data_IF_310741699299
#
_entry.id   IF_310741699299
#
_cell.length_a   1.000
_cell.length_b   1.000
_cell.length_c   1.000
_cell.angle_alpha   90.00
_cell.angle_beta   90.00
_cell.angle_gamma   90.00
#
_symmetry.space_group_name_H-M   'P 1'
#
loop_
_entity.id
_entity.type
_entity.pdbx_description
1 polymer ?
#
# COMPACT_ATOMS: atom_id res chain seq x y z
N UNK A 1 -15.68 27.65 9.97
CA UNK A 1 -14.31 26.87 9.98
C UNK A 1 -13.79 26.42 11.51
N UNK A 2 -13.66 25.46 11.88
CA UNK A 2 -13.11 25.15 12.99
C UNK A 2 -11.57 24.48 12.59
N UNK A 3 -10.77 25.15 12.37
CA UNK A 3 -9.06 24.64 11.99
C UNK A 3 -9.08 23.63 13.09
N UNK A 4 -9.23 22.45 13.43
CA UNK A 4 -9.15 21.43 14.32
C UNK A 4 -7.75 20.87 13.66
N UNK A 5 -6.14 21.64 13.77
CA UNK A 5 -5.46 21.22 13.92
C UNK A 5 -5.19 19.97 15.12
N UNK A 6 -4.90 19.27 14.91
CA UNK A 6 -3.92 18.64 16.17
C UNK A 6 -2.59 17.95 16.11
N UNK A 7 -2.15 18.50 17.39
CA UNK A 7 -0.12 18.25 17.04
C UNK A 7 -0.22 16.73 17.77
N UNK A 8 0.08 15.69 17.06
CA UNK A 8 0.59 14.13 18.09
C UNK A 8 1.68 13.95 17.98
N UNK A 9 2.32 13.07 18.88
CA UNK A 9 3.38 12.31 18.65
C UNK A 9 3.43 10.86 18.35
N UNK A 10 4.07 10.40 17.41
CA UNK A 10 4.02 9.05 17.19
C UNK A 10 5.28 8.40 16.61
N UNK A 11 5.81 7.43 17.39
CA UNK A 11 7.11 7.02 17.47
C UNK A 11 8.13 8.11 17.56
N UNK A 12 8.06 8.93 18.62
CA UNK A 12 8.99 9.80 18.57
C UNK A 12 8.67 10.94 17.58
N UNK A 13 7.98 11.14 16.99
CA UNK A 13 8.15 12.29 15.63
C UNK A 13 6.95 13.04 16.11
N UNK A 14 6.92 14.59 15.56
CA UNK A 14 5.38 14.89 15.80
C UNK A 14 5.19 15.64 14.73
N UNK A 15 3.58 15.33 14.35
CA UNK A 15 2.88 15.17 13.48
C UNK A 15 1.61 16.36 13.77
N UNK A 16 1.37 16.84 12.70
CA UNK A 16 -0.10 17.89 12.51
C UNK A 16 -1.27 17.01 11.87
N UNK A 17 -1.64 16.74 12.69
CA UNK A 17 -3.20 16.34 12.14
C UNK A 17 -4.29 17.54 11.55
N UNK A 18 -4.97 17.06 10.48
CA UNK A 18 -6.12 18.41 10.18
C UNK A 18 -7.05 18.01 9.57
N UNK A 19 -8.05 18.30 9.73
CA UNK A 19 -9.72 18.29 8.91
C UNK A 19 -10.17 16.75 9.17
N UNK A 20 -9.65 16.30 11.04
CA UNK A 20 -10.06 14.74 11.16
C UNK A 20 -11.89 14.51 11.17
N UNK A 21 -12.64 15.99 11.08
CA UNK A 21 -13.94 15.20 10.52
C UNK A 21 -14.51 15.27 9.24
N UNK A 22 -13.57 15.62 8.35
CA UNK A 22 -13.54 15.86 7.09
C UNK A 22 -14.14 13.92 6.63
N UNK A 23 -14.93 14.02 5.80
CA UNK A 23 -15.83 12.93 5.45
C UNK A 23 -15.04 12.60 4.08
N UNK A 24 -14.60 11.10 3.98
CA UNK A 24 -13.50 10.66 3.45
C UNK A 24 -15.19 9.56 2.19
N UNK A 25 -15.40 8.55 2.96
CA UNK A 25 -16.43 7.74 2.65
C UNK A 25 -18.29 8.60 2.65
N UNK A 26 -18.52 9.37 1.98
CA UNK A 26 -20.12 9.94 1.92
C UNK A 26 -21.04 9.02 1.91
N UNK A 27 -20.92 7.27 1.57
CA UNK A 27 -21.90 6.61 2.03
C UNK A 27 -22.25 6.57 3.22
N UNK A 28 -21.02 5.97 3.85
CA UNK A 28 -20.74 5.86 5.39
C UNK A 28 -20.71 6.71 5.95
N UNK A 29 -20.43 7.95 6.06
CA UNK A 29 -20.04 8.83 6.85
C UNK A 29 -18.56 8.77 7.01
N UNK A 30 -17.66 7.87 7.09
CA UNK A 30 -16.00 7.62 7.60
C UNK A 30 -15.22 9.15 7.50
N UNK A 31 -14.88 9.57 8.21
CA UNK A 31 -14.09 10.47 8.29
C UNK A 31 -12.78 9.88 8.27
N UNK A 32 -11.99 11.38 7.87
CA UNK A 32 -10.49 11.38 8.56
C UNK A 32 -9.99 10.66 9.55
N UNK A 33 -10.37 11.34 10.33
CA UNK A 33 -10.09 11.41 12.00
C UNK A 33 -10.16 9.23 11.86
N UNK A 34 -11.28 8.66 11.89
CA UNK A 34 -11.83 7.01 11.52
C UNK A 34 -10.70 6.30 10.78
N UNK A 35 -10.41 7.29 9.38
CA UNK A 35 -9.15 6.61 8.58
C UNK A 35 -7.71 6.66 9.59
N UNK A 36 -7.89 7.48 9.94
CA UNK A 36 -6.19 7.18 10.68
C UNK A 36 -6.46 6.17 12.17
N UNK A 37 -7.56 6.41 12.56
CA UNK A 37 -7.81 5.67 13.78
C UNK A 37 -7.29 3.94 13.08
N UNK A 38 -8.16 3.71 12.04
CA UNK A 38 -8.20 2.48 11.81
C UNK A 38 -6.80 2.04 11.12
N UNK A 39 -5.38 3.26 10.47
CA UNK A 39 -4.33 2.58 10.40
C UNK A 39 -3.40 2.56 11.21
N UNK A 40 -3.93 3.19 12.77
CA UNK A 40 -3.00 2.76 13.85
C UNK A 40 -3.40 1.69 14.33
N UNK A 41 -4.62 1.72 14.35
CA UNK A 41 -5.26 -0.11 14.90
C UNK A 41 -4.42 -1.15 14.12
N UNK A 42 -4.06 -1.13 12.51
CA UNK A 42 -3.89 -2.17 12.22
C UNK A 42 -2.59 -1.66 11.39
N UNK A 43 -1.62 -0.77 12.13
CA UNK A 43 -0.23 -0.62 11.94
C UNK A 43 0.96 -2.22 12.26
N UNK A 44 0.18 -2.53 13.45
CA UNK A 44 1.22 -3.87 13.74
C UNK A 44 1.35 -5.02 13.07
N UNK A 45 0.04 -5.08 12.12
CA UNK A 45 -0.25 -5.95 11.19
C UNK A 45 0.24 -5.99 9.53
N UNK A 46 -0.25 -4.66 9.20
CA UNK A 46 0.18 -3.99 7.66
C UNK A 46 1.80 -3.63 7.65
N UNK A 47 2.57 -3.24 8.35
CA UNK A 47 3.63 -2.23 8.49
C UNK A 47 4.53 -4.20 8.12
N UNK A 48 4.36 -5.14 8.92
CA UNK A 48 5.39 -6.37 8.73
C UNK A 48 5.22 -6.52 7.00
N UNK A 49 4.32 -6.66 6.44
CA UNK A 49 3.66 -6.96 5.53
C UNK A 49 4.29 -5.75 4.07
N UNK A 50 4.24 -4.65 4.77
CA UNK A 50 4.94 -3.18 3.81
C UNK A 50 6.15 -2.80 3.96
N UNK A 51 6.81 -3.31 5.10
CA UNK A 51 8.12 -2.58 5.38
C UNK A 51 9.46 -3.21 4.46
N UNK A 52 10.16 -2.47 4.11
CA UNK A 52 11.12 -2.45 3.18
C UNK A 52 10.32 -2.50 1.29
N UNK A 53 9.06 -2.02 1.46
CA UNK A 53 8.51 -1.77 0.23
C UNK A 53 8.28 -0.44 0.13
N UNK A 54 8.56 -0.01 -0.79
CA UNK A 54 8.00 1.59 -1.64
C UNK A 54 6.85 1.43 -1.89
N UNK A 55 6.13 2.64 -1.51
CA UNK A 55 4.91 2.78 -1.17
C UNK A 55 4.36 3.55 -2.49
N UNK A 56 3.83 3.35 -3.50
CA UNK A 56 2.50 4.11 -4.53
C UNK A 56 1.45 4.88 -3.11
N UNK A 57 0.95 5.91 -3.23
CA UNK A 57 -0.26 6.28 -2.90
C UNK A 57 -1.16 6.56 -4.15
N UNK A 58 -2.24 5.93 -3.31
CA UNK A 58 -3.67 6.32 -4.08
C UNK A 58 -4.18 7.12 -3.27
N UNK A 59 -5.08 8.50 -3.85
CA UNK A 59 -4.75 9.96 -2.94
C UNK A 59 -6.27 10.50 -3.08
N UNK A 60 -7.26 10.82 -2.18
CA UNK A 60 -8.44 11.45 -2.55
C UNK A 60 -8.97 12.20 -1.43
N UNK A 61 -8.18 13.68 -1.50
CA UNK A 61 -7.81 14.82 -0.86
C UNK A 61 -9.41 15.18 -0.56
N UNK A 62 -10.32 14.98 -1.34
CA UNK A 62 -11.48 15.43 -1.13
C UNK A 62 -12.59 14.28 -0.92
N UNK A 63 -12.56 12.77 -0.23
CA UNK A 63 -12.65 11.52 -0.34
C UNK A 63 -13.26 11.28 -1.56
N UNK A 64 -13.74 9.78 -1.75
CA UNK A 64 -13.83 8.64 -2.99
C UNK A 64 -15.22 9.23 -3.77
N UNK A 65 -15.92 10.23 -2.93
CA UNK A 65 -17.23 10.66 -3.70
C UNK A 65 -18.44 9.19 -3.32
N UNK A 66 -19.52 9.21 -4.33
CA UNK A 66 -20.34 8.54 -4.45
C UNK A 66 -20.47 7.76 -5.32
N UNK A 67 -21.24 6.40 -6.24
CA UNK A 67 -21.22 6.02 -7.42
C UNK A 67 -21.25 6.60 -8.62
N UNK A 68 -22.77 8.11 -7.98
CA UNK A 68 -23.12 9.20 -9.03
C UNK A 68 -21.91 10.08 -9.24
N UNK A 69 -21.53 10.41 -8.27
CA UNK A 69 -20.52 11.10 -8.47
C UNK A 69 -19.31 11.08 -7.51
N UNK A 70 -18.40 10.79 -8.32
CA UNK A 70 -16.70 9.98 -7.89
C UNK A 70 -16.20 11.27 -7.51
N UNK A 71 -15.06 10.89 -6.54
CA UNK A 71 -14.16 11.43 -6.43
C UNK A 71 -13.37 11.99 -7.22
N UNK A 72 -12.56 13.19 -7.08
CA UNK A 72 -10.90 13.01 -8.13
C UNK A 72 -10.00 12.37 -7.02
N UNK A 73 -9.10 11.22 -8.06
CA UNK A 73 -8.50 10.17 -7.45
C UNK A 73 -7.07 10.79 -8.16
N UNK A 74 -6.09 10.17 -7.46
CA UNK A 74 -4.60 10.36 -8.14
C UNK A 74 -3.61 9.15 -7.69
N UNK A 75 -2.92 9.07 -8.46
CA UNK A 75 -1.66 8.16 -7.67
C UNK A 75 -0.51 8.88 -7.56
N UNK A 76 0.63 8.92 -6.76
CA UNK A 76 1.37 9.69 -6.23
C UNK A 76 2.89 8.62 -5.84
N UNK A 77 3.63 8.41 -6.63
CA UNK A 77 4.44 7.71 -6.66
C UNK A 77 5.88 8.61 -5.85
N UNK A 78 6.25 9.88 -6.47
CA UNK A 78 7.06 10.45 -5.57
C UNK A 78 6.61 10.88 -4.68
N UNK A 79 7.81 11.28 -3.20
CA UNK A 79 7.34 12.26 -2.24
C UNK A 79 7.81 13.34 -2.37
N UNK A 80 6.88 14.59 -1.96
CA UNK A 80 7.13 15.80 -2.12
C UNK A 80 7.92 15.86 -1.30
N UNK A 81 9.25 17.26 -1.72
CA UNK A 81 10.63 17.91 -1.40
C UNK A 81 10.38 18.91 0.19
N UNK A 82 9.07 18.45 0.34
CA UNK A 82 8.39 19.19 1.84
C UNK A 82 8.22 17.74 2.94
N UNK A 83 8.31 16.72 2.12
CA UNK A 83 7.96 15.38 3.64
C UNK A 83 9.12 15.49 4.69
N UNK A 84 8.89 15.16 5.45
CA UNK A 84 9.47 15.00 7.10
C UNK A 84 10.77 14.02 6.52
N UNK A 85 11.77 14.87 7.14
CA UNK A 85 13.21 14.34 6.58
C UNK A 85 13.37 12.44 7.22
N UNK A 86 12.81 12.60 8.68
CA UNK A 86 12.45 11.35 9.08
C UNK A 86 11.93 9.88 8.70
N UNK A 87 10.95 10.22 7.31
CA UNK A 87 10.00 9.71 6.07
C UNK A 87 11.33 8.53 5.60
N UNK A 88 12.24 7.36 5.91
CA UNK A 88 12.67 6.38 4.63
C UNK A 88 12.59 6.38 3.32
N UNK A 89 13.54 6.79 2.53
CA UNK A 89 12.90 6.84 1.23
C UNK A 89 14.17 6.20 0.61
N UNK A 90 13.15 5.44 -0.83
CA UNK A 90 14.11 4.72 -2.07
C UNK A 90 13.83 5.56 -3.42
N UNK A 91 14.74 5.59 -4.06
CA UNK A 91 14.85 6.23 -5.47
C UNK A 91 15.05 4.79 -6.29
N UNK A 92 13.78 4.66 -7.41
CA UNK A 92 13.69 4.42 -8.43
C UNK A 92 13.66 4.46 -9.42
N UNK A 93 14.48 4.07 -11.12
CA UNK A 93 14.79 4.58 -12.25
C UNK A 93 13.18 4.16 -12.62
N UNK A 94 12.53 5.50 -13.48
CA UNK A 94 11.69 5.28 -14.60
C UNK A 94 12.00 5.59 -16.13
N UNK A 95 11.69 5.70 -16.94
CA UNK A 95 11.63 6.31 -18.26
C UNK A 95 11.45 7.56 -18.25
N UNK A 96 10.85 7.76 -17.22
CA UNK A 96 10.56 9.23 -17.10
C UNK A 96 11.27 10.11 -16.23
N UNK A 97 12.29 9.47 -15.81
CA UNK A 97 13.12 9.97 -14.64
C UNK A 97 13.30 9.20 -13.55
N UNK A 98 14.28 9.78 -12.22
CA UNK A 98 13.78 8.93 -10.94
C UNK A 98 12.68 9.36 -10.13
N UNK A 99 12.36 8.53 -9.56
CA UNK A 99 11.30 9.11 -8.24
C UNK A 99 11.61 8.36 -6.79
N UNK A 100 11.38 9.43 -6.05
CA UNK A 100 11.58 8.98 -4.32
C UNK A 100 10.56 8.56 -3.65
N UNK A 101 10.32 7.13 -3.83
CA UNK A 101 9.31 6.54 -3.06
C UNK A 101 9.13 6.86 -1.43
N UNK A 102 8.51 6.40 -0.44
CA UNK A 102 8.57 6.47 0.70
C UNK A 102 8.52 5.19 1.34
N UNK A 103 9.22 4.64 2.20
CA UNK A 103 8.98 3.20 2.70
C UNK A 103 8.55 3.32 4.54
N UNK A 104 7.32 2.30 4.20
CA UNK A 104 6.53 2.03 5.40
C UNK A 104 6.79 1.14 6.55
N UNK A 105 7.91 1.78 7.17
CA UNK A 105 8.60 1.28 7.94
C UNK A 105 8.04 1.08 9.51
N UNK A 106 7.28 2.33 9.73
CA UNK A 106 7.05 2.66 11.30
C UNK A 106 5.47 3.51 11.05
N UNK A 107 4.55 3.34 12.29
CA UNK A 107 3.53 4.00 12.65
C UNK A 107 3.19 5.57 12.58
N UNK A 108 4.32 6.22 12.69
CA UNK A 108 4.99 7.22 12.54
C UNK A 108 4.72 7.72 10.72
N UNK A 109 5.57 7.22 10.19
CA UNK A 109 5.43 6.91 8.35
C UNK A 109 3.58 6.82 8.03
N UNK A 110 3.33 5.75 8.29
CA UNK A 110 1.88 5.62 7.90
C UNK A 110 0.54 6.60 8.23
N UNK A 111 1.17 6.97 9.38
CA UNK A 111 0.14 8.09 9.77
C UNK A 111 0.29 9.31 9.12
N UNK A 112 1.08 9.56 9.00
CA UNK A 112 2.14 10.69 7.89
C UNK A 112 0.88 10.66 6.45
N UNK A 113 1.16 9.36 5.66
CA UNK A 113 0.40 8.91 4.35
C UNK A 113 -0.99 8.79 4.87
N UNK A 114 -1.81 8.82 5.73
CA UNK A 114 -2.99 9.11 5.85
C UNK A 114 -3.33 10.36 5.75
N UNK A 115 -2.40 10.96 7.04
CA UNK A 115 -3.02 12.63 7.20
C UNK A 115 -2.49 13.29 5.55
N UNK A 116 -2.13 12.84 4.97
CA UNK A 116 -2.17 13.13 2.95
C UNK A 116 -3.45 12.78 2.28
N UNK A 117 -4.22 11.84 3.01
CA UNK A 117 -5.76 11.48 2.48
C UNK A 117 -4.94 10.24 1.50
N UNK A 118 -4.06 9.36 1.61
CA UNK A 118 -3.67 7.86 0.94
C UNK A 118 -4.59 7.21 2.03
N UNK A 119 -5.69 6.75 0.55
CA UNK A 119 -6.54 5.48 1.39
C UNK A 119 -6.27 4.22 0.78
N UNK A 120 -5.02 4.19 -0.27
CA UNK A 120 -4.70 3.05 -0.80
C UNK A 120 -3.32 2.84 -0.86
N UNK A 121 -2.78 2.23 -0.66
CA UNK A 121 -1.12 1.75 -0.13
C UNK A 121 -0.87 0.63 -1.29
N UNK A 122 -0.05 1.03 -2.36
CA UNK A 122 0.81 -0.18 -2.84
C UNK A 122 1.89 -0.33 -3.11
N UNK A 123 2.02 -1.56 -2.93
CA UNK A 123 3.43 -2.27 -2.38
C UNK A 123 3.89 -3.43 -3.24
N UNK A 124 4.87 -3.55 -3.95
CA UNK A 124 5.79 -4.44 -4.73
C UNK A 124 5.80 -5.37 -4.36
N UNK A 125 6.07 -6.64 -4.57
CA UNK A 125 6.36 -7.96 -4.59
C UNK A 125 7.73 -8.20 -3.95
N UNK A 126 8.63 -7.20 -4.44
CA UNK A 126 10.10 -7.26 -3.92
C UNK A 126 10.24 -6.18 -3.01
N UNK A 127 11.52 -6.43 -1.85
CA UNK A 127 11.94 -5.62 -1.21
C UNK A 127 12.92 -5.01 -1.60
N UNK A 128 13.19 -3.57 -0.76
CA UNK A 128 14.32 -2.91 -0.56
C UNK A 128 15.66 -3.27 0.45
N UNK A 129 16.90 -3.34 0.30
CA UNK A 129 17.76 -3.84 1.24
C UNK A 129 17.87 -3.02 2.42
N UNK A 130 17.18 -3.14 3.69
CA UNK A 130 17.56 -2.35 4.47
C UNK A 130 19.14 -2.46 5.02
N UNK A 131 19.83 -1.45 5.66
CA UNK A 131 20.92 -1.44 5.98
C UNK A 131 22.57 -1.24 4.86
N UNK A 132 22.36 -0.70 3.68
CA UNK A 132 23.35 -0.23 3.02
C UNK A 132 23.11 1.29 2.58
N UNK A 133 23.84 1.94 3.27
CA UNK A 133 23.61 3.44 3.05
C UNK A 133 23.90 3.94 1.55
N UNK A 134 22.65 4.29 1.30
CA UNK A 134 22.19 4.85 -0.56
C UNK A 134 22.75 3.79 -1.44
N UNK A 135 22.22 2.92 -1.60
CA UNK A 135 23.17 1.60 -2.91
C UNK A 135 22.62 2.17 -3.98
N UNK A 136 22.08 3.36 -4.06
CA UNK A 136 21.78 3.98 -5.50
C UNK A 136 20.41 3.75 -5.93
N UNK A 137 20.05 3.85 -6.98
CA UNK A 137 18.66 3.76 -7.55
C UNK A 137 18.48 2.54 -8.38
N UNK A 138 17.20 1.74 -7.92
CA UNK A 138 16.91 0.75 -8.04
C UNK A 138 16.64 0.33 -9.56
N UNK A 139 17.06 -0.45 -10.40
CA UNK A 139 16.75 -0.39 -12.07
C UNK A 139 15.47 -1.94 -11.87
N UNK A 140 15.54 -2.10 -13.17
CA UNK A 140 14.33 -3.07 -13.40
C UNK A 140 14.96 -4.84 -12.74
N UNK A 141 16.24 -5.01 -13.12
CA UNK A 141 16.91 -5.75 -12.66
C UNK A 141 17.34 -6.27 -11.39
N UNK A 142 17.31 -5.20 -10.74
CA UNK A 142 17.46 -5.10 -9.05
C UNK A 142 16.34 -5.71 -8.10
N UNK A 143 15.46 -6.19 -8.45
CA UNK A 143 13.90 -6.23 -8.06
C UNK A 143 13.78 -8.24 -7.93
N UNK A 144 13.83 -8.59 -6.82
CA UNK A 144 14.17 -9.84 -6.05
C UNK A 144 12.78 -10.02 -5.39
N UNK A 145 11.85 -10.63 -5.75
CA UNK A 145 10.42 -10.94 -5.04
C UNK A 145 11.05 -11.87 -4.31
N UNK A 146 10.22 -11.47 -2.77
CA UNK A 146 9.88 -12.40 -1.38
C UNK A 146 8.72 -13.01 -1.73
N UNK A 147 7.85 -13.35 -2.66
CA UNK A 147 5.92 -13.55 -2.85
C UNK A 147 5.72 -13.41 -4.18
N UNK A 148 5.30 -14.38 -4.93
CA UNK A 148 4.15 -14.22 -6.25
C UNK A 148 2.66 -13.94 -5.86
N UNK A 149 2.48 -13.15 -6.05
CA UNK A 149 0.28 -12.47 -6.13
C UNK A 149 -0.07 -13.34 -7.58
N UNK A 150 -0.83 -13.86 -6.94
CA UNK A 150 -2.16 -14.15 -8.19
C UNK A 150 -3.23 -13.13 -8.06
N UNK A 151 -3.63 -12.32 -9.19
CA UNK A 151 -4.43 -11.28 -8.99
C UNK A 151 -6.05 -12.22 -9.50
N UNK A 152 -7.02 -12.73 -8.83
CA UNK A 152 -8.69 -13.07 -9.76
C UNK A 152 -9.59 -12.30 -9.38
N UNK A 153 -9.53 -11.59 -10.62
CA UNK A 153 -10.78 -10.90 -10.52
C UNK A 153 -11.69 -11.71 -11.06
N UNK A 154 -13.25 -11.71 -10.98
CA UNK A 154 -14.37 -11.62 -11.37
C UNK A 154 -14.47 -11.33 -13.18
N UNK A 155 -14.56 -12.33 -14.18
CA UNK A 155 -14.64 -11.54 -15.41
C UNK A 155 -16.78 -10.91 -15.55
N UNK A 156 -16.61 -10.98 -16.69
CA UNK A 156 -18.18 -10.79 -16.51
C UNK A 156 -19.50 -11.64 -16.49
N UNK A 157 -20.62 -11.40 -15.79
CA UNK A 157 -21.50 -12.36 -15.19
C UNK A 157 -20.96 -13.56 -14.12
N UNK A 158 -19.76 -12.79 -13.76
CA UNK A 158 -19.18 -13.68 -12.55
C UNK A 158 -19.33 -12.70 -10.65
N UNK A 159 -19.01 -13.97 -10.18
CA UNK A 159 -18.89 -12.95 -8.84
C UNK A 159 -17.24 -13.81 -8.14
N UNK A 160 -17.42 -13.05 -6.84
CA UNK A 160 -16.47 -13.36 -5.63
C UNK A 160 -16.16 -14.60 -5.47
N UNK A 161 -16.87 -16.04 -5.64
CA UNK A 161 -17.64 -17.03 -5.47
C UNK A 161 -16.75 -17.95 -5.96
N UNK A 162 -16.55 -17.55 -7.62
CA UNK A 162 -15.87 -18.22 -8.48
C UNK A 162 -14.15 -18.16 -8.42
N UNK A 163 -14.02 -16.80 -8.43
CA UNK A 163 -12.69 -16.92 -7.98
C UNK A 163 -12.03 -17.50 -6.77
N UNK A 164 -13.34 -17.61 -5.81
CA UNK A 164 -12.94 -18.20 -4.88
C UNK A 164 -12.61 -20.16 -5.26
N UNK A 165 -13.12 -20.51 -6.06
CA UNK A 165 -13.39 -22.10 -6.64
C UNK A 165 -11.76 -21.85 -7.60
N UNK A 166 -11.56 -20.72 -8.48
CA UNK A 166 -10.50 -20.92 -8.93
C UNK A 166 -9.40 -20.80 -8.22
N UNK A 167 -9.07 -20.03 -6.85
CA UNK A 167 -7.92 -20.02 -5.94
C UNK A 167 -8.06 -21.30 -5.17
N UNK A 168 -9.16 -22.09 -5.06
CA UNK A 168 -8.60 -23.12 -4.54
C UNK A 168 -7.73 -23.99 -5.31
N UNK A 169 -8.32 -24.31 -6.39
CA UNK A 169 -7.29 -24.75 -7.76
C UNK A 169 -5.62 -24.39 -7.55
N UNK A 170 -5.42 -23.01 -7.71
CA UNK A 170 -4.59 -22.40 -7.38
C UNK A 170 -3.81 -22.53 -6.19
N UNK A 171 -4.42 -22.92 -5.38
CA UNK A 171 -3.34 -23.52 -3.57
C UNK A 171 -3.27 -24.88 -3.82
N UNK A 172 -4.06 -25.69 -4.27
CA UNK A 172 -3.76 -27.05 -4.69
C UNK A 172 -2.60 -27.28 -5.78
N UNK A 173 -2.44 -26.47 -6.85
CA UNK A 173 -1.28 -26.32 -7.35
C UNK A 173 0.19 -26.20 -6.36
N UNK A 174 0.04 -25.55 -6.16
CA UNK A 174 1.33 -24.37 -5.68
C UNK A 174 1.73 -25.25 -4.49
N UNK A 175 0.82 -25.35 -3.57
CA UNK A 175 1.01 -26.67 -2.74
C UNK A 175 1.78 -27.68 -2.81
N UNK A 176 1.83 -28.06 -4.51
CA UNK A 176 2.03 -29.77 -4.77
C UNK A 176 3.37 -29.09 -5.02
N UNK A 177 3.57 -27.72 -5.37
CA UNK A 177 5.09 -27.43 -5.43
C UNK A 177 5.96 -26.91 -4.39
N UNK A 178 5.17 -27.18 -3.50
CA UNK A 178 6.06 -26.61 -2.01
C UNK A 178 5.49 -25.46 -1.68
N UNK A 179 4.69 -25.02 -1.89
CA UNK A 179 4.92 -23.25 -1.54
C UNK A 179 3.25 -22.88 -1.09
N UNK A 180 2.97 -22.35 0.41
CA UNK A 180 1.91 -21.86 0.93
C UNK A 180 1.13 -21.37 0.41
N UNK A 181 0.37 -20.86 0.64
CA UNK A 181 -1.03 -19.72 -0.16
C UNK A 181 -1.51 -19.29 0.64
N UNK A 182 -1.62 -18.21 0.65
CA UNK A 182 -2.04 -17.17 1.74
C UNK A 182 -3.45 -16.28 0.68
N UNK A 183 -5.01 -16.36 1.16
CA UNK A 183 -5.81 -15.62 0.57
C UNK A 183 -5.89 -14.47 0.77
N UNK A 184 -6.32 -13.38 0.06
CA UNK A 184 -6.43 -12.14 0.34
C UNK A 184 -7.34 -11.11 0.06
N UNK A 185 -8.90 -10.85 0.22
CA UNK A 185 -9.61 -10.20 -0.44
C UNK A 185 -9.09 -8.74 -0.94
N UNK A 186 -9.65 -8.70 -2.45
CA UNK A 186 -8.73 -7.37 -2.51
C UNK A 186 -9.15 -6.40 -2.17
N UNK A 187 -10.70 -6.03 -1.77
CA UNK A 187 -11.75 -5.08 -1.50
C UNK A 187 -12.27 -4.78 -2.41
N UNK A 188 -12.31 -4.93 -3.24
CA UNK A 188 -13.09 -4.65 -4.45
C UNK A 188 -13.63 -5.52 -5.29
N UNK A 189 -13.47 -6.57 -6.11
CA UNK A 189 -13.97 -7.73 -6.66
C UNK A 189 -13.72 -8.85 -6.36
N UNK A 190 -12.56 -8.64 -6.71
CA UNK A 190 -11.53 -10.33 -6.60
C UNK A 190 -11.04 -10.38 -5.33
N UNK A 191 -9.90 -11.68 -5.46
CA UNK A 191 -9.38 -11.88 -4.44
C UNK A 191 -7.93 -12.12 -4.70
N UNK A 192 -6.69 -11.64 -4.00
CA UNK A 192 -5.44 -12.03 -4.33
C UNK A 192 -4.85 -12.95 -3.49
N UNK A 193 -4.43 -14.35 -3.67
CA UNK A 193 -3.13 -15.29 -3.50
C UNK A 193 -1.84 -14.75 -3.40
N UNK A 194 -1.57 -15.09 -2.29
CA UNK A 194 0.31 -14.82 -2.19
C UNK A 194 0.62 -16.08 -1.84
N UNK A 195 1.84 -16.52 -2.43
CA UNK A 195 2.90 -17.17 -2.24
C UNK A 195 4.42 -17.05 -1.69
N UNK A 196 4.74 -17.33 -0.72
CA UNK A 196 6.22 -16.87 -0.03
C UNK A 196 7.17 -17.07 -1.50
N UNK A 197 8.54 -16.20 -1.99
CA UNK A 197 9.59 -16.96 -2.41
C UNK A 197 10.77 -16.94 -1.55
N UNK A 198 11.74 -17.37 -2.31
CA UNK A 198 13.21 -17.03 -1.66
C UNK A 198 13.88 -16.10 -1.87
N UNK A 199 13.05 -15.42 -3.24
CA UNK A 199 14.02 -14.11 -3.51
C UNK A 199 15.54 -14.39 -4.38
N UNK A 200 15.25 -15.59 -4.94
CA UNK A 200 16.36 -16.39 -5.49
C UNK A 200 16.28 -15.70 -7.25
N UNK A 201 14.94 -15.46 -7.90
CA UNK A 201 14.89 -15.08 -8.60
C UNK A 201 14.43 -13.57 -9.51
N UNK A 202 14.68 -13.28 -10.42
CA UNK A 202 14.12 -11.40 -10.62
C UNK A 202 12.49 -11.29 -10.85
N UNK A 203 11.91 -10.35 -10.78
CA UNK A 203 10.48 -10.00 -11.29
C UNK A 203 10.30 -10.46 -12.57
N UNK A 204 11.28 -10.75 -13.51
CA UNK A 204 10.91 -10.97 -14.89
C UNK A 204 11.09 -12.62 -14.92
N UNK A 205 11.32 -13.26 -14.20
CA UNK A 205 11.68 -14.96 -14.36
C UNK A 205 10.28 -15.49 -13.56
N UNK A 206 10.06 -14.74 -12.63
CA UNK A 206 8.40 -15.37 -11.96
C UNK A 206 7.49 -14.40 -12.60
#
# INVERSE_FOLDING_TARGET
MSSNEQQVSVDGHRLTLTNLDKVYYPETGTTKGEVLDYYARIAPYLIPHAQDRIATRKRWVDGVGTPDDPGQVFFEKDLPDHAPSWIATRSIKHSTGRKHYPLIQDQATLTYLAQLASLELHIPQWRVSPGASDPGTITSDDRYPDRMVFDLDPGEGRALVDCVEVAQLVRELLNGMGLDVYPLTSGSKGIHLYAPLDGSATSQEV
#
